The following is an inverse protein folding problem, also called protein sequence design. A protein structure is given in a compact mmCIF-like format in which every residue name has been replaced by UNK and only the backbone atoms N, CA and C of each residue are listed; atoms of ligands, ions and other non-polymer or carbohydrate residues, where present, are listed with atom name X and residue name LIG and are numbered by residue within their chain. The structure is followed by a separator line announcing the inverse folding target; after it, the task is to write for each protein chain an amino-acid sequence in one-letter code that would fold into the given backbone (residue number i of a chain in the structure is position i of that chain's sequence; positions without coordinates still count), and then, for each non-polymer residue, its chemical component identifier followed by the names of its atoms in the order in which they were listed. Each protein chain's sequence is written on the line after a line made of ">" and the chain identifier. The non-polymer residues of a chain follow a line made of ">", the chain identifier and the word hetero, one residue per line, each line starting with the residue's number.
data_IF_016010005965
#
_entry.id   IF_016010005965
#
_cell.length_a   1.000
_cell.length_b   1.000
_cell.length_c   1.000
_cell.angle_alpha   90.00
_cell.angle_beta   90.00
_cell.angle_gamma   90.00
#
_symmetry.space_group_name_H-M   'P 1'
#
loop_
_entity.id
_entity.type
_entity.pdbx_description
1 polymer ?
#
# COMPACT_ATOMS: atom_id res chain seq x y z
N UNK A 1 -2.54 7.90 -14.39
CA UNK A 1 -1.50 6.57 -14.44
C UNK A 1 -2.26 5.82 -15.18
N UNK A 2 -3.71 5.49 -15.62
CA UNK A 2 -3.81 5.09 -17.31
C UNK A 2 -3.10 4.42 -17.75
N UNK A 3 -2.14 5.98 -18.35
CA UNK A 3 -1.35 5.64 -19.35
C UNK A 3 0.24 4.88 -19.05
N UNK A 4 0.04 4.89 -17.75
CA UNK A 4 1.18 3.63 -17.30
C UNK A 4 1.07 2.14 -17.59
N UNK A 5 -0.14 1.53 -17.95
CA UNK A 5 -0.40 0.23 -18.29
C UNK A 5 -0.79 0.18 -19.90
N UNK A 6 -0.76 -1.11 -20.29
CA UNK A 6 -1.28 -1.30 -21.37
C UNK A 6 -3.00 -1.88 -21.19
N UNK A 7 -3.84 -1.72 -22.02
CA UNK A 7 -5.22 -1.92 -21.75
C UNK A 7 -5.35 -3.65 -21.12
N UNK A 8 -5.18 -4.60 -21.74
CA UNK A 8 -4.65 -5.46 -20.95
C UNK A 8 -4.15 -5.95 -19.66
N UNK A 9 -3.11 -4.85 -19.57
CA UNK A 9 -2.79 -4.72 -18.24
C UNK A 9 -3.61 -4.10 -17.14
N UNK A 10 -4.59 -3.17 -17.72
CA UNK A 10 -5.95 -2.00 -16.88
C UNK A 10 -6.77 -3.25 -16.73
N UNK A 11 -7.03 -4.61 -17.75
CA UNK A 11 -8.50 -5.28 -17.39
C UNK A 11 -7.94 -6.28 -16.22
N UNK A 12 -6.53 -7.01 -16.29
CA UNK A 12 -5.98 -8.02 -15.72
C UNK A 12 -6.19 -7.25 -14.31
N UNK A 13 -5.09 -5.77 -13.79
CA UNK A 13 -5.50 -5.16 -12.56
C UNK A 13 -7.13 -4.80 -11.82
N UNK A 14 -7.86 -4.17 -12.96
CA UNK A 14 -9.42 -3.89 -12.52
C UNK A 14 -9.84 -5.02 -12.10
N UNK A 15 -10.11 -6.57 -13.27
CA UNK A 15 -10.57 -7.75 -12.68
C UNK A 15 -10.07 -8.15 -10.93
N UNK A 16 -8.87 -8.38 -11.14
CA UNK A 16 -8.61 -8.83 -9.74
C UNK A 16 -8.49 -8.14 -8.75
N UNK A 17 -8.96 -6.77 -8.74
CA UNK A 17 -9.42 -5.77 -7.73
C UNK A 17 -11.07 -6.15 -7.86
N UNK A 18 -11.80 -6.48 -8.34
CA UNK A 18 -13.22 -6.73 -8.62
C UNK A 18 -13.04 -8.00 -7.31
N UNK A 19 -12.54 -8.72 -7.98
CA UNK A 19 -12.34 -10.29 -7.20
C UNK A 19 -11.92 -10.55 -5.99
N UNK A 20 -11.47 -9.21 -5.82
CA UNK A 20 -10.99 -8.93 -3.72
C UNK A 20 -12.11 -8.60 -3.19
N UNK A 21 -13.17 -8.45 -3.22
CA UNK A 21 -14.26 -7.93 -3.12
C UNK A 21 -15.59 -9.08 -2.98
N UNK A 22 -15.38 -10.13 -4.02
CA UNK A 22 -15.78 -11.34 -4.46
C UNK A 22 -15.20 -12.35 -2.87
N UNK A 23 -13.80 -12.53 -2.67
CA UNK A 23 -13.43 -13.35 -2.19
C UNK A 23 -13.54 -12.78 -0.68
N UNK A 24 -13.69 -11.48 -0.17
CA UNK A 24 -14.31 -10.83 1.21
C UNK A 24 -15.53 -11.58 1.29
N UNK A 25 -16.77 -11.59 0.84
CA UNK A 25 -18.04 -12.18 0.81
C UNK A 25 -17.72 -13.70 1.00
N UNK A 26 -16.62 -14.26 -0.04
CA UNK A 26 -16.75 -16.11 0.04
C UNK A 26 -15.69 -15.99 1.66
N UNK A 27 -15.07 -15.42 1.71
CA UNK A 27 -13.87 -15.74 2.90
C UNK A 27 -14.66 -15.68 4.25
N UNK A 28 -16.00 -14.78 4.64
CA UNK A 28 -17.38 -14.11 5.46
C UNK A 28 -17.67 -15.51 5.22
N UNK A 29 -18.11 -16.28 4.21
CA UNK A 29 -19.18 -17.43 4.17
C UNK A 29 -18.92 -18.45 5.01
N UNK A 30 -17.16 -18.53 4.33
CA UNK A 30 -17.05 -19.83 4.80
C UNK A 30 -16.11 -19.51 6.30
N UNK A 31 -16.12 -18.41 6.98
CA UNK A 31 -15.83 -18.36 7.95
C UNK A 31 -16.79 -18.39 9.31
N UNK A 32 -17.99 -18.27 8.75
CA UNK A 32 -19.02 -18.45 9.41
C UNK A 32 -19.09 -19.89 9.93
N UNK A 33 -18.83 -20.59 8.54
CA UNK A 33 -19.25 -21.94 8.23
C UNK A 33 -18.29 -22.85 9.22
N UNK A 34 -17.43 -22.17 9.50
CA UNK A 34 -16.41 -23.01 10.58
C UNK A 34 -16.46 -22.47 11.52
N UNK A 35 -17.41 -21.73 12.21
CA UNK A 35 -18.04 -21.28 13.72
C UNK A 35 -17.60 -19.70 14.21
N UNK A 36 -16.71 -19.38 13.27
CA UNK A 36 -16.37 -17.27 13.73
C UNK A 36 -18.11 -17.08 13.73
N UNK A 37 -18.06 -16.43 14.96
CA UNK A 37 -19.04 -15.48 15.11
C UNK A 37 -19.29 -14.25 13.69
N UNK A 38 -20.30 -13.75 13.65
CA UNK A 38 -20.96 -13.45 12.61
C UNK A 38 -21.52 -11.51 13.44
N UNK A 39 -20.83 -10.82 13.71
CA UNK A 39 -21.49 -9.82 14.54
C UNK A 39 -21.56 -8.53 13.68
N UNK A 40 -21.08 -8.50 12.46
CA UNK A 40 -21.53 -7.98 11.78
C UNK A 40 -20.23 -6.24 11.85
N UNK A 41 -18.92 -6.68 12.93
CA UNK A 41 -18.11 -5.62 12.82
C UNK A 41 -17.17 -5.54 12.36
N UNK A 42 -16.79 -4.34 11.32
CA UNK A 42 -15.19 -4.63 10.47
C UNK A 42 -14.15 -4.53 11.30
N UNK A 43 -13.13 -4.84 10.53
CA UNK A 43 -11.74 -5.09 11.11
C UNK A 43 -11.11 -3.01 11.54
N UNK A 44 -11.68 -2.46 10.89
CA UNK A 44 -11.83 -0.71 11.11
C UNK A 44 -12.32 -0.25 12.79
N UNK A 45 -13.47 -1.17 12.86
CA UNK A 45 -13.76 -1.29 13.95
C UNK A 45 -13.59 -1.35 15.06
N UNK A 46 -12.42 -2.92 14.82
CA UNK A 46 -11.86 -3.43 16.04
C UNK A 46 -12.56 -4.70 16.20
N UNK A 47 -13.39 -5.00 14.86
CA UNK A 47 -14.12 -6.42 14.52
C UNK A 47 -13.04 -7.65 14.98
N UNK A 48 -13.53 -8.74 15.69
CA UNK A 48 -12.61 -9.83 15.59
C UNK A 48 -14.00 -11.50 14.94
N UNK A 49 -15.11 -11.10 14.25
CA UNK A 49 -15.65 -12.16 14.10
C UNK A 49 -15.52 -12.75 12.56
N UNK A 50 -16.68 -13.16 11.77
CA UNK A 50 -16.02 -13.31 10.53
C UNK A 50 -15.95 -12.40 9.65
N UNK A 51 -16.74 -11.10 9.44
CA UNK A 51 -16.27 -10.28 8.51
C UNK A 51 -15.17 -9.44 9.18
N UNK A 52 -14.89 -9.45 9.72
CA UNK A 52 -13.48 -9.01 10.28
C UNK A 52 -12.14 -9.53 9.66
N UNK A 53 -12.53 -10.58 10.19
CA UNK A 53 -11.46 -11.84 8.99
C UNK A 53 -11.50 -11.61 7.69
N UNK A 54 -12.80 -11.51 6.76
CA UNK A 54 -12.76 -11.62 5.94
C UNK A 54 -12.00 -10.62 5.50
N UNK A 55 -12.35 -9.41 5.66
CA UNK A 55 -11.54 -8.07 5.39
C UNK A 55 -10.24 -8.08 5.83
N UNK A 56 -9.91 -8.58 6.58
CA UNK A 56 -8.47 -8.86 6.63
C UNK A 56 -7.84 -9.63 5.79
N UNK A 57 -8.17 -10.53 5.42
CA UNK A 57 -7.70 -11.30 3.85
C UNK A 57 -7.63 -10.14 3.06
N UNK A 58 -8.92 -9.59 2.57
CA UNK A 58 -8.85 -8.82 1.57
C UNK A 58 -8.37 -7.73 1.92
N UNK A 59 -7.72 -7.21 3.07
CA UNK A 59 -6.54 -6.18 2.64
C UNK A 59 -5.25 -6.80 2.37
N UNK A 60 -4.96 -8.01 2.75
CA UNK A 60 -3.45 -8.45 2.27
C UNK A 60 -3.73 -9.14 0.33
N UNK A 61 -5.03 -9.51 0.11
CA UNK A 61 -4.83 -9.85 -1.35
C UNK A 61 -4.96 -8.22 -2.17
N UNK A 62 -5.59 -6.89 -1.23
CA UNK A 62 -5.31 -5.89 -2.22
C UNK A 62 -3.74 -5.15 -1.86
N UNK A 63 -2.67 -5.56 -1.17
CA UNK A 63 -1.41 -5.96 -0.85
C UNK A 63 -1.03 -6.81 -2.87
N UNK A 64 -1.35 -7.86 -2.61
CA UNK A 64 -1.03 -8.85 -3.42
C UNK A 64 -1.38 -8.19 -4.94
N UNK A 65 -1.99 -7.51 -5.03
CA UNK A 65 -2.99 -6.55 -6.57
C UNK A 65 -1.56 -5.54 -6.83
N UNK A 66 -1.43 -4.77 -5.10
CA UNK A 66 -0.36 -3.68 -5.57
C UNK A 66 1.07 -4.00 -6.12
N UNK A 67 1.27 -4.99 -5.51
CA UNK A 67 2.83 -6.25 -6.04
C UNK A 67 2.48 -6.46 -7.46
N UNK A 68 1.15 -6.96 -7.63
CA UNK A 68 0.95 -6.94 -9.21
C UNK A 68 0.62 -5.66 -10.21
N UNK A 69 0.65 -4.43 -9.88
CA UNK A 69 0.53 -3.29 -10.61
C UNK A 69 1.90 -2.57 -10.20
N UNK A 70 2.94 -2.88 -9.68
CA UNK A 70 4.03 -2.25 -9.75
C UNK A 70 5.18 -3.38 -10.17
N UNK A 71 4.77 -5.14 -10.98
CA UNK A 71 5.88 -5.30 -11.82
C UNK A 71 4.90 -5.66 -13.25
N UNK A 72 3.75 -5.28 -13.31
CA UNK A 72 2.28 -5.56 -13.93
C UNK A 72 2.02 -4.21 -14.75
N UNK A 73 3.28 -2.79 -15.37
CA UNK A 73 2.96 -1.82 -15.98
C UNK A 73 4.07 -1.49 -17.01
N UNK A 74 4.17 -0.59 -17.83
CA UNK A 74 4.74 -0.17 -19.21
C UNK A 74 6.05 0.29 -18.38
N UNK A 75 6.32 0.47 -17.57
CA UNK A 75 7.89 0.47 -17.31
C UNK A 75 8.88 -0.71 -16.51
N UNK A 76 7.95 -2.02 -16.50
CA UNK A 76 8.52 -3.14 -16.45
C UNK A 76 10.10 -3.21 -16.87
N UNK A 77 11.48 -3.11 -16.92
CA UNK A 77 12.00 -3.68 -17.36
C UNK A 77 12.60 -5.16 -17.42
N UNK A 78 13.36 -5.46 -18.40
CA UNK A 78 13.83 -7.22 -18.49
C UNK A 78 14.94 -6.97 -17.57
N UNK A 79 15.35 -7.87 -16.57
CA UNK A 79 16.54 -8.32 -15.97
C UNK A 79 17.55 -9.42 -16.41
N UNK A 80 18.03 -9.20 -17.65
CA UNK A 80 19.12 -10.42 -18.82
C UNK A 80 19.82 -11.53 -17.40
N UNK A 81 20.51 -11.19 -16.09
CA UNK A 81 20.84 -12.22 -15.74
C UNK A 81 20.17 -13.15 -14.45
N UNK A 82 19.20 -12.17 -14.14
CA UNK A 82 17.85 -12.97 -13.37
C UNK A 82 16.62 -13.46 -13.93
N UNK A 83 16.83 -13.27 -15.59
CA UNK A 83 15.28 -14.05 -16.40
C UNK A 83 14.32 -13.88 -15.93
N UNK A 84 13.63 -12.47 -15.83
CA UNK A 84 12.87 -11.73 -15.29
C UNK A 84 12.36 -10.34 -15.49
N UNK A 85 11.13 -10.18 -15.54
CA UNK A 85 10.94 -8.66 -15.51
C UNK A 85 10.75 -7.93 -14.18
N UNK A 86 11.56 -6.43 -14.03
CA UNK A 86 11.39 -6.01 -12.33
C UNK A 86 10.46 -4.78 -12.65
N UNK A 87 10.56 -4.70 -11.26
CA UNK A 87 9.49 -3.52 -10.77
C UNK A 87 9.68 -2.17 -11.05
N UNK A 88 8.25 -1.30 -11.19
CA UNK A 88 8.53 -0.46 -11.61
C UNK A 88 9.61 0.38 -10.35
N UNK A 89 9.47 0.45 -9.34
CA UNK A 89 9.85 0.87 -8.10
C UNK A 89 11.19 0.35 -7.76
N UNK A 90 12.24 -0.04 -8.49
CA UNK A 90 13.58 -0.52 -7.92
C UNK A 90 14.03 0.65 -7.37
N UNK A 91 13.45 2.30 -7.39
CA UNK A 91 14.05 3.00 -6.28
C UNK A 91 12.76 4.32 -6.46
N UNK A 92 13.13 5.19 -5.80
CA UNK A 92 12.24 6.13 -4.96
C UNK A 92 11.53 7.27 -6.43
N UNK A 93 11.69 6.66 -7.81
CA UNK A 93 11.17 7.49 -8.69
C UNK A 93 10.27 6.42 -9.95
N UNK A 94 9.68 7.33 -11.10
CA UNK A 94 8.93 6.36 -12.09
C UNK A 94 10.89 7.05 -12.75
N UNK A 95 10.86 5.55 -13.11
CA UNK A 95 11.63 5.74 -14.33
C UNK A 95 11.24 5.96 -15.63
N UNK A 96 12.13 6.30 -16.72
CA UNK A 96 12.14 6.00 -17.93
C UNK A 96 12.80 5.05 -18.71
N UNK A 97 11.87 4.05 -19.32
CA UNK A 97 12.82 3.16 -19.91
C UNK A 97 12.10 3.39 -21.47
N UNK A 98 13.09 2.39 -22.77
CA UNK A 98 12.64 2.71 -23.77
C UNK A 98 11.95 0.95 -24.25
N UNK A 99 12.09 0.67 -23.51
CA UNK A 99 11.15 -0.75 -23.83
C UNK A 99 10.79 -1.31 -22.42
N UNK A 100 9.85 -2.25 -22.32
CA UNK A 100 9.00 -3.05 -20.93
C UNK A 100 8.73 -4.48 -21.54
N UNK A 101 8.90 -5.29 -20.55
CA UNK A 101 8.91 -6.55 -20.24
C UNK A 101 7.66 -6.91 -19.57
N UNK A 102 7.15 -7.66 -20.11
CA UNK A 102 5.48 -8.19 -19.59
C UNK A 102 5.12 -9.34 -18.66
N UNK A 103 4.76 -9.80 -17.42
CA UNK A 103 4.65 -10.86 -16.93
C UNK A 103 3.03 -11.34 -17.05
N UNK A 104 3.31 -12.84 -17.42
CA UNK A 104 1.84 -13.33 -17.76
C UNK A 104 0.98 -13.07 -15.95
N UNK A 105 -0.04 -12.75 -15.48
CA UNK A 105 -0.46 -12.70 -14.40
C UNK A 105 -0.85 -13.86 -14.21
N UNK A 106 -1.50 -14.75 -15.28
CA UNK A 106 -2.41 -15.69 -15.07
C UNK A 106 -0.96 -17.25 -14.93
N UNK A 107 0.11 -16.69 -15.15
CA UNK A 107 0.86 -17.74 -15.23
C UNK A 107 1.63 -18.47 -14.09
N UNK A 108 2.87 -19.17 -13.64
CA UNK A 108 3.53 -19.64 -12.18
C UNK A 108 4.65 -19.07 -12.14
N UNK A 109 5.14 -18.19 -12.50
CA UNK A 109 6.48 -17.34 -12.71
C UNK A 109 6.36 -15.58 -12.13
N UNK A 110 7.36 -15.23 -12.10
CA UNK A 110 7.56 -13.76 -12.15
C UNK A 110 6.62 -12.75 -12.80
N UNK A 111 6.07 -12.16 -12.33
CA UNK A 111 4.86 -11.62 -12.30
C UNK A 111 3.43 -12.07 -12.55
N UNK A 112 3.12 -13.40 -11.81
CA UNK A 112 1.60 -14.20 -11.92
C UNK A 112 1.16 -13.76 -10.69
N UNK A 113 -0.32 -13.85 -10.71
CA UNK A 113 -1.00 -13.52 -8.92
C UNK A 113 -0.55 -14.34 -8.60
N UNK A 114 -0.71 -15.71 -8.35
CA UNK A 114 -0.53 -16.83 -7.60
C UNK A 114 1.00 -16.56 -6.60
N UNK A 115 2.02 -16.09 -7.40
CA UNK A 115 3.10 -15.79 -6.83
C UNK A 115 3.31 -14.93 -5.57
N UNK A 116 2.62 -13.93 -6.39
CA UNK A 116 2.08 -12.76 -4.81
C UNK A 116 0.99 -12.80 -4.38
N UNK A 117 0.27 -13.88 -4.26
CA UNK A 117 -0.31 -13.99 -2.98
C UNK A 117 0.51 -14.84 -2.00
N UNK A 118 0.93 -15.83 -2.32
CA UNK A 118 1.94 -17.23 -2.15
C UNK A 118 3.25 -16.10 -1.11
N UNK A 119 3.68 -15.19 -1.97
CA UNK A 119 5.14 -14.41 -1.08
C UNK A 119 4.31 -13.63 -0.03
N UNK A 120 3.31 -13.04 0.15
CA UNK A 120 2.29 -12.13 1.05
C UNK A 120 2.32 -12.83 2.15
N UNK A 121 1.43 -14.80 1.85
CA UNK A 121 1.01 -15.69 2.89
C UNK A 121 2.44 -15.85 3.34
N UNK A 122 4.03 -15.93 2.78
CA UNK A 122 4.66 -16.50 3.63
C UNK A 122 5.47 -15.21 4.22
N UNK A 123 5.60 -14.49 3.94
CA UNK A 123 5.93 -12.99 4.90
C UNK A 123 4.63 -13.01 6.08
N UNK A 124 3.31 -12.76 5.75
CA UNK A 124 2.74 -13.00 7.31
C UNK A 124 3.03 -14.39 8.18
N UNK A 125 3.29 -15.93 7.26
CA UNK A 125 3.64 -16.81 8.65
C UNK A 125 4.92 -16.53 8.94
N UNK A 126 5.97 -15.99 8.51
CA UNK A 126 7.78 -15.64 8.88
C UNK A 126 7.20 -14.36 9.87
N UNK A 127 6.18 -13.33 10.36
CA UNK A 127 6.15 -12.43 10.71
C UNK A 127 5.58 -12.93 12.43
N UNK A 128 4.61 -14.48 12.46
CA UNK A 128 4.45 -14.90 13.67
C UNK A 128 5.48 -15.95 13.86
N UNK A 129 6.27 -16.30 13.47
CA UNK A 129 7.00 -16.93 13.72
C UNK A 129 7.97 -16.62 14.91
N UNK A 130 8.57 -15.08 14.63
CA UNK A 130 9.70 -14.31 15.57
C UNK A 130 8.66 -13.63 16.48
N UNK A 131 7.44 -13.73 16.88
CA UNK A 131 6.70 -12.84 17.72
C UNK A 131 6.51 -13.59 18.78
N UNK A 132 7.82 -13.76 19.96
CA UNK A 132 7.34 -14.31 21.55
C UNK A 132 6.72 -13.50 22.19
N UNK A 133 6.53 -12.50 21.51
CA UNK A 133 5.58 -11.20 22.59
C UNK A 133 4.52 -11.10 22.56
N UNK A 134 3.73 -11.27 23.85
CA UNK A 134 1.94 -11.36 24.22
C UNK A 134 1.81 -9.67 24.13
N UNK A 135 2.68 -8.92 23.78
CA UNK A 135 2.03 -7.43 23.11
C UNK A 135 1.37 -7.12 22.03
N UNK A 136 0.50 -6.61 21.79
CA UNK A 136 -0.88 -6.54 20.71
C UNK A 136 -0.28 -5.00 20.51
N UNK A 137 0.34 -4.89 18.69
CA UNK A 137 0.87 -3.46 18.05
C UNK A 137 -0.60 -2.60 17.88
N UNK A 138 -0.24 -1.35 17.73
CA UNK A 138 -1.30 -0.10 17.48
C UNK A 138 -0.58 0.06 16.43
N UNK A 139 -1.31 0.26 15.29
CA UNK A 139 -0.86 1.33 13.98
C UNK A 139 -2.30 2.37 13.94
N UNK A 140 -1.49 3.81 13.89
CA UNK A 140 -2.51 5.04 13.34
C UNK A 140 -1.73 5.46 12.69
N UNK A 141 -2.55 6.47 11.91
CA UNK A 141 -1.99 7.55 11.13
C UNK A 141 -2.58 8.75 12.15
N UNK A 142 -1.68 9.37 11.86
CA UNK A 142 -1.91 10.52 12.46
C UNK A 142 -0.20 12.07 12.41
N UNK A 143 -0.74 12.94 12.43
CA UNK A 143 0.68 14.10 12.28
C UNK A 143 1.48 14.15 13.17
N UNK A 144 2.76 13.70 12.78
CA UNK A 144 3.82 13.84 14.00
C UNK A 144 4.16 15.39 14.71
N UNK A 145 3.17 16.13 14.35
CA UNK A 145 3.07 17.31 14.84
C UNK A 145 2.37 17.46 16.23
N UNK A 146 1.37 16.85 15.99
CA UNK A 146 0.09 17.70 16.99
C UNK A 146 -0.37 15.90 17.47
N UNK A 147 0.17 14.70 17.08
CA UNK A 147 0.09 13.61 18.15
C UNK A 147 0.07 13.63 19.50
N UNK A 148 -0.62 12.42 20.11
CA UNK A 148 0.28 12.70 21.65
C UNK A 148 0.44 11.23 22.01
N UNK A 149 0.54 10.38 20.81
CA UNK A 149 0.99 8.80 21.04
C UNK A 149 1.69 8.56 21.58
N UNK A 150 2.82 9.67 21.90
CA UNK A 150 4.37 9.00 21.61
C UNK A 150 4.54 9.81 23.67
N UNK A 151 3.63 10.50 24.10
CA UNK A 151 3.37 10.52 25.64
C UNK A 151 4.21 9.42 26.21
N UNK A 152 5.80 9.97 27.36
CA UNK A 152 5.99 8.91 27.94
C UNK A 152 6.41 7.80 27.38
N UNK A 153 6.88 7.83 26.01
CA UNK A 153 7.10 6.41 25.89
C UNK A 153 8.79 6.90 25.00
N UNK A 154 9.09 5.78 24.59
CA UNK A 154 10.03 5.75 23.79
C UNK A 154 10.25 6.04 22.00
N UNK A 155 10.43 7.10 21.81
CA UNK A 155 10.19 7.02 20.30
C UNK A 155 11.41 7.03 19.82
N UNK A 156 11.05 6.32 17.77
CA UNK A 156 11.90 5.73 17.43
C UNK A 156 11.48 6.42 15.92
N UNK A 157 12.09 7.82 15.65
CA UNK A 157 11.51 8.33 14.23
C UNK A 157 12.33 7.72 12.86
N UNK A 158 12.00 7.97 11.78
CA UNK A 158 12.27 7.96 10.71
C UNK A 158 11.72 9.55 9.54
N UNK A 159 12.20 9.95 9.62
CA UNK A 159 11.69 11.88 9.14
C UNK A 159 11.80 11.63 7.73
N UNK A 160 11.19 12.77 7.53
CA UNK A 160 11.40 13.01 5.37
C UNK A 160 12.92 13.48 5.49
N UNK A 161 13.46 13.11 4.14
CA UNK A 161 14.37 13.51 3.55
C UNK A 161 14.78 14.92 3.02
N UNK A 162 14.46 15.91 3.83
CA UNK A 162 14.44 16.98 2.60
C UNK A 162 13.14 17.61 1.72
N UNK A 163 14.40 17.33 0.55
CA UNK A 163 13.23 17.37 -0.72
C UNK A 163 14.11 16.19 -1.63
N UNK A 164 14.15 15.38 -1.15
CA UNK A 164 14.48 13.56 -2.33
C UNK A 164 13.37 13.31 -2.34
N UNK A 165 12.02 13.08 -2.13
CA UNK A 165 11.22 12.32 -2.53
C UNK A 165 10.14 12.82 -1.48
N UNK A 166 9.10 12.76 -2.85
CA UNK A 166 8.01 13.60 -2.87
C UNK A 166 7.02 11.77 -2.75
N UNK A 167 6.65 11.66 -1.42
CA UNK A 167 6.46 10.26 -1.14
C UNK A 167 4.78 10.77 -1.75
N UNK A 168 4.53 11.25 -1.71
CA UNK A 168 3.07 11.57 -1.48
C UNK A 168 2.21 11.22 -3.38
N UNK A 169 3.56 11.94 -4.18
CA UNK A 169 3.43 12.01 -5.76
C UNK A 169 3.85 10.61 -6.46
N UNK A 170 4.48 9.71 -5.55
CA UNK A 170 5.00 8.11 -5.90
C UNK A 170 3.64 7.51 -5.15
N UNK A 171 2.97 7.83 -4.00
CA UNK A 171 2.15 6.78 -3.53
C UNK A 171 1.01 6.75 -3.82
N UNK A 172 0.45 7.93 -5.08
CA UNK A 172 -0.64 7.95 -5.46
C UNK A 172 -0.73 6.78 -6.96
N UNK A 173 0.46 6.06 -6.75
CA UNK A 173 0.43 5.39 -7.95
C UNK A 173 -0.08 3.70 -7.16
N UNK A 174 0.17 3.44 -5.64
CA UNK A 174 -0.11 2.40 -5.50
C UNK A 174 -2.18 2.33 -4.84
N UNK A 175 -2.20 3.65 -4.28
CA UNK A 175 -3.34 4.73 -3.85
C UNK A 175 -4.53 4.15 -4.49
N UNK A 176 -4.30 4.01 -5.68
CA UNK A 176 -5.91 4.41 -6.44
C UNK A 176 -6.06 2.88 -7.02
N UNK A 177 -5.44 1.81 -6.65
CA UNK A 177 -5.10 0.66 -6.42
C UNK A 177 -6.03 -0.33 -4.97
N UNK A 178 -5.39 0.38 -4.02
CA UNK A 178 -5.80 0.07 -3.03
C UNK A 178 -7.15 0.86 -2.29
N UNK A 179 -7.13 1.73 -2.67
CA UNK A 179 -8.39 2.55 -2.44
C UNK A 179 -9.73 1.70 -3.42
N UNK A 180 -9.46 1.65 -4.53
CA UNK A 180 -10.35 0.58 -5.40
C UNK A 180 -10.83 -0.73 -4.36
N UNK A 181 -9.60 -1.17 -4.30
CA UNK A 181 -10.06 -2.52 -3.46
C UNK A 181 -10.77 -2.13 -1.75
N UNK A 182 -10.11 -1.18 -0.99
CA UNK A 182 -10.35 -1.15 0.43
C UNK A 182 -11.07 0.11 1.08
N UNK A 183 -11.80 0.60 0.36
CA UNK A 183 -12.64 2.08 0.19
C UNK A 183 -14.03 1.56 1.38
N UNK A 184 -14.68 0.42 1.11
CA UNK A 184 -15.88 0.18 1.76
C UNK A 184 -14.84 -0.51 3.40
N UNK A 185 -13.67 -1.02 3.33
CA UNK A 185 -13.26 -1.41 4.48
C UNK A 185 -12.95 -0.19 5.19
N UNK A 186 -12.45 1.01 4.78
CA UNK A 186 -11.58 1.92 5.32
C UNK A 186 -12.00 3.12 4.68
N UNK A 187 -13.29 3.42 5.02
CA UNK A 187 -13.90 4.82 3.91
C UNK A 187 -13.08 5.80 4.27
N UNK A 188 -12.68 6.59 5.87
CA UNK A 188 -11.80 7.64 6.18
C UNK A 188 -10.77 7.59 5.35
N UNK A 189 -9.66 6.51 5.49
CA UNK A 189 -8.50 6.64 4.77
C UNK A 189 -8.10 6.63 3.37
N UNK A 190 -9.52 5.97 2.72
CA UNK A 190 -9.73 6.82 1.05
C UNK A 190 -10.77 7.21 1.02
N UNK A 191 -10.74 8.61 1.67
CA UNK A 191 -11.88 9.60 1.59
C UNK A 191 -11.93 9.98 0.26
N UNK A 192 -10.50 10.68 -0.16
CA UNK A 192 -9.67 11.48 -0.82
C UNK A 192 -9.48 10.70 -2.40
N UNK A 193 -9.29 10.98 -3.38
CA UNK A 193 -9.15 10.46 -4.75
C UNK A 193 -7.60 10.57 -5.00
N UNK A 194 -7.02 10.93 -4.06
CA UNK A 194 -5.42 11.21 -4.62
C UNK A 194 -5.02 11.31 -3.05
N UNK A 195 -3.21 10.61 -2.74
CA UNK A 195 -2.89 10.82 -1.63
C UNK A 195 -2.84 12.59 -1.17
N UNK A 196 -3.51 12.87 0.17
CA UNK A 196 -2.82 14.24 0.35
C UNK A 196 -1.23 15.04 0.11
N UNK A 197 -1.17 16.15 -0.53
CA UNK A 197 -0.06 16.35 -0.92
C UNK A 197 0.50 17.99 -0.18
N UNK A 198 -0.12 18.48 0.53
CA UNK A 198 -0.18 20.25 0.79
C UNK A 198 0.48 19.76 2.02
N UNK A 199 0.18 18.85 2.90
CA UNK A 199 0.51 18.52 4.62
C UNK A 199 2.08 17.64 4.44
N UNK A 200 2.54 17.22 3.00
CA UNK A 200 3.70 15.82 3.76
C UNK A 200 4.77 17.01 3.55
N UNK A 201 5.78 16.95 4.41
CA UNK A 201 6.61 17.85 5.36
C UNK A 201 8.23 17.60 4.33
N UNK A 202 7.62 18.27 2.91
CA UNK A 202 8.71 17.73 1.60
C UNK A 202 8.96 19.55 1.59
N UNK A 203 10.58 19.62 1.58
CA UNK A 203 10.82 21.14 0.75
C UNK A 203 10.76 21.66 -0.66
N UNK A 204 9.70 21.01 -1.51
CA UNK A 204 9.44 21.04 -2.84
C UNK A 204 9.23 22.84 -3.12
N UNK A 205 10.28 23.04 -3.98
CA UNK A 205 9.80 24.59 -4.10
C UNK A 205 8.33 24.88 -5.05
N UNK A 206 8.28 23.99 -6.13
CA UNK A 206 7.26 23.70 -6.66
C UNK A 206 5.54 24.14 -6.22
N UNK A 207 5.74 23.33 -4.95
CA UNK A 207 4.44 23.46 -3.84
C UNK A 207 4.61 24.53 -3.45
N UNK A 208 5.53 25.03 -2.75
CA UNK A 208 5.47 26.22 -2.02
C UNK A 208 5.80 27.72 -2.36
N UNK A 209 5.68 27.82 -4.21
CA UNK A 209 5.85 28.73 -4.78
C UNK A 209 7.62 29.33 -4.80
N UNK A 210 8.37 28.97 -3.21
CA UNK A 210 10.00 29.74 -3.55
C UNK A 210 10.77 28.84 -2.98
N UNK A 211 12.05 28.34 -3.04
CA UNK A 211 13.07 27.62 -2.85
C UNK A 211 12.92 28.02 -1.04
N UNK A 212 13.22 29.45 -0.34
CA UNK A 212 13.11 29.85 0.68
C UNK A 212 11.93 29.35 1.36
N UNK A 213 10.22 29.71 0.91
CA UNK A 213 9.09 29.33 1.19
C UNK A 213 9.22 27.78 1.73
N UNK A 214 9.47 27.04 0.81
CA UNK A 214 9.55 25.31 0.80
C UNK A 214 10.74 24.92 2.38
N UNK A 215 11.94 26.00 1.99
CA UNK A 215 12.74 25.01 3.65
C UNK A 215 11.78 25.79 4.40
N UNK A 216 11.55 26.45 4.71
CA UNK A 216 10.93 27.67 5.85
C UNK A 216 9.67 26.59 6.54
N UNK A 217 8.76 25.95 5.21
CA UNK A 217 7.84 24.95 5.75
C UNK A 217 8.40 23.76 6.17
N UNK A 218 9.73 23.32 5.80
CA UNK A 218 9.91 21.84 6.29
C UNK A 218 11.09 22.06 7.36
N UNK A 219 11.51 23.20 7.83
CA UNK A 219 11.79 23.66 9.36
C UNK A 219 11.02 23.74 10.56
N UNK A 220 10.13 24.63 9.85
CA UNK A 220 9.10 24.68 11.23
C UNK A 220 8.31 23.18 11.11
N UNK A 221 7.67 22.60 10.17
CA UNK A 221 7.16 21.13 10.47
C UNK A 221 8.27 20.55 11.16
N UNK A 222 9.45 20.24 10.82
CA UNK A 222 10.63 19.77 11.92
C UNK A 222 10.04 19.79 13.33
N UNK A 223 10.62 21.11 13.33
CA UNK A 223 10.52 21.98 14.84
C UNK A 223 9.67 21.29 15.59
N UNK A 224 8.19 21.35 14.75
CA UNK A 224 6.76 21.25 15.72
C UNK A 224 6.77 19.39 15.75
N UNK A 225 7.50 18.69 14.87
CA UNK A 225 7.23 17.23 15.40
C UNK A 225 8.23 17.11 16.33
N UNK A 226 9.49 17.40 16.98
CA UNK A 226 10.26 17.28 17.48
C UNK A 226 9.85 17.98 19.07
#
# INVERSE_FOLDING_TARGET
>A
YGDLFTPRQLVALTTFSDLVQEAIEKCRQDAIAAGLPDDGVGVDAGGTGALAYAEAVGVYLAFALSKQADLGNNLCRWEPVAQCPRQLFGRQAIPMIWDFAEGNPLGESSGAWVVFVEGIAKAFAKTFEFVAVKASGLSTQADAGCQDVSNAKVVSTDPPYYDNIGYADLSDFFYVWLRRSLREIFPELFATLATPKTAELVATPYRHGSKEKAESFFLEGMTQAM
#
